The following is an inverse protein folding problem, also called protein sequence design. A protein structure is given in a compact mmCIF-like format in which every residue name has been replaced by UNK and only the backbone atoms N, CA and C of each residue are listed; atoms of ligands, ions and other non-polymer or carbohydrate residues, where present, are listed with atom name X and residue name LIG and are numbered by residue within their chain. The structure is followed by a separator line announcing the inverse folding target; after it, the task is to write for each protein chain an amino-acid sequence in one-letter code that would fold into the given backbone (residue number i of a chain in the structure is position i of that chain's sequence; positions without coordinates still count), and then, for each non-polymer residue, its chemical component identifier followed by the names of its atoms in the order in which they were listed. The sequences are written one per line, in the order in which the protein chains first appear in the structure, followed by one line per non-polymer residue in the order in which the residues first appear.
data_IF_242070996781
#
_entry.id   IF_242070996781
#
_cell.length_a   1.000
_cell.length_b   1.000
_cell.length_c   1.000
_cell.angle_alpha   90.00
_cell.angle_beta   90.00
_cell.angle_gamma   90.00
#
_symmetry.space_group_name_H-M   'P 1'
#
loop_
_entity.id
_entity.type
_entity.pdbx_description
1 polymer ?
#
# COMPACT_ATOMS: atom_id res chain seq x y z
N UNK A 1 10.11 25.14 0.42
CA UNK A 1 9.14 25.26 -0.25
C UNK A 1 8.27 23.99 -0.70
N UNK A 2 9.07 24.20 -2.02
CA UNK A 2 8.66 22.26 -2.73
C UNK A 2 9.22 21.52 -2.06
N UNK A 3 9.97 21.79 -1.41
CA UNK A 3 10.57 20.59 -0.71
C UNK A 3 9.48 19.81 0.27
N UNK A 4 8.81 20.28 1.05
CA UNK A 4 8.11 20.48 1.92
C UNK A 4 6.80 19.96 1.43
N UNK A 5 6.64 20.39 0.42
CA UNK A 5 5.44 19.74 -0.16
C UNK A 5 5.41 18.25 -1.35
N UNK A 6 6.99 18.15 -1.50
CA UNK A 6 7.22 16.89 -2.13
C UNK A 6 7.70 16.06 -1.16
N UNK A 7 7.81 16.17 0.15
CA UNK A 7 8.39 15.16 0.81
C UNK A 7 6.93 14.54 1.13
N UNK A 8 5.53 15.27 1.46
CA UNK A 8 4.54 15.27 1.85
C UNK A 8 3.95 14.92 0.85
N UNK A 9 3.92 15.14 0.07
CA UNK A 9 3.33 14.25 -1.27
C UNK A 9 3.78 12.65 -0.95
N UNK A 10 5.02 12.34 -0.85
CA UNK A 10 5.85 10.92 -0.93
C UNK A 10 5.06 10.64 0.12
N UNK A 11 5.06 10.83 1.47
CA UNK A 11 4.30 10.08 2.56
C UNK A 11 3.22 9.68 2.69
N UNK A 12 2.31 10.93 2.01
CA UNK A 12 0.59 10.34 1.77
C UNK A 12 1.21 9.14 0.56
N UNK A 13 1.24 9.34 -0.79
CA UNK A 13 1.63 8.16 -1.63
C UNK A 13 1.58 6.92 -0.63
N UNK A 14 2.50 6.54 0.07
CA UNK A 14 3.26 5.77 0.66
C UNK A 14 1.86 5.25 1.53
N UNK A 15 1.28 6.01 2.80
CA UNK A 15 0.61 5.83 3.27
C UNK A 15 -0.68 5.22 2.62
N UNK A 16 -1.11 5.89 1.45
CA UNK A 16 -2.24 5.29 0.88
C UNK A 16 -1.97 3.85 0.18
N UNK A 17 -0.68 3.84 -0.62
CA UNK A 17 -0.29 2.11 -1.18
C UNK A 17 -0.32 1.33 -0.36
N UNK A 18 0.04 1.64 1.35
CA UNK A 18 -0.25 0.74 2.04
C UNK A 18 -1.49 0.35 2.59
N UNK A 19 -2.24 0.97 2.34
CA UNK A 19 -4.01 1.13 2.91
C UNK A 19 -4.24 -0.11 1.82
N UNK A 20 -4.13 0.19 0.42
CA UNK A 20 -4.37 0.11 -0.61
C UNK A 20 -4.15 -1.64 -0.70
N UNK A 21 -2.71 -1.80 -0.43
CA UNK A 21 -2.39 -3.43 -0.49
C UNK A 21 -2.73 -4.58 0.97
N UNK A 22 -2.61 -3.43 2.13
CA UNK A 22 -3.78 -4.02 2.59
C UNK A 22 -5.77 -4.16 2.71
N UNK A 23 -6.05 -3.69 2.12
CA UNK A 23 -7.19 -4.06 1.53
C UNK A 23 -7.28 -4.82 0.67
N UNK A 24 -6.42 -5.11 -0.48
CA UNK A 24 -6.45 -6.30 -0.92
C UNK A 24 -6.07 -7.55 -0.56
N UNK A 25 -4.72 -7.41 0.17
CA UNK A 25 -5.03 -8.59 1.18
C UNK A 25 -6.34 -9.27 1.89
N UNK A 26 -7.00 -8.33 2.38
CA UNK A 26 -8.16 -8.63 3.46
C UNK A 26 -8.98 -9.18 2.33
N UNK A 27 -9.14 -8.77 1.48
CA UNK A 27 -10.14 -9.02 0.19
C UNK A 27 -9.89 -10.58 -0.38
N UNK A 28 -8.70 -10.93 -0.78
CA UNK A 28 -8.13 -12.08 -1.56
C UNK A 28 -8.27 -12.97 -0.10
N UNK A 29 -8.15 -12.82 1.43
CA UNK A 29 -7.90 -13.59 2.52
C UNK A 29 -6.88 -13.88 2.58
N UNK A 30 -6.02 -14.30 2.03
CA UNK A 30 -4.48 -14.56 2.52
C UNK A 30 -3.55 -14.09 1.30
N UNK A 31 -2.80 -15.37 1.07
CA UNK A 31 -1.85 -15.27 0.24
C UNK A 31 -2.20 -16.36 -0.85
N UNK A 32 -2.12 -15.27 -1.65
CA UNK A 32 -3.11 -16.11 -2.94
C UNK A 32 -2.12 -17.62 -3.40
N UNK A 33 -1.15 -17.34 -3.31
CA UNK A 33 -0.41 -18.73 -3.87
C UNK A 33 -0.70 -19.77 -3.01
N UNK A 34 -0.75 -19.92 -2.09
CA UNK A 34 -0.72 -20.84 -1.51
C UNK A 34 -0.37 -22.05 -1.56
N UNK A 35 -0.52 -22.17 -1.83
CA UNK A 35 -0.37 -23.22 -1.87
C UNK A 35 -0.17 -23.87 -2.92
N UNK A 36 -0.61 -23.98 -2.99
CA UNK A 36 -0.17 -24.92 -3.88
C UNK A 36 -0.17 -26.14 -3.96
N UNK A 37 0.11 -25.72 -3.65
CA UNK A 37 0.06 -26.89 -3.64
C UNK A 37 -0.43 -27.54 -3.40
#
# INVERSE_FOLDING_TARGET
MIETIIITMLIVAICLALLAIKIIFKKIGRFPNTHIS
#
